data_IF_388239936225
#
_entry.id   IF_388239936225
#
_cell.length_a   1.000
_cell.length_b   1.000
_cell.length_c   1.000
_cell.angle_alpha   90.00
_cell.angle_beta   90.00
_cell.angle_gamma   90.00
#
_symmetry.space_group_name_H-M   'P 1'
#
loop_
_entity.id
_entity.type
_entity.pdbx_description
1 polymer ?
#
# COMPACT_ATOMS: atom_id res chain seq x y z
N UNK A 1 -7.35 2.78 18.14
CA UNK A 1 -8.64 3.39 17.04
C UNK A 1 -9.10 2.62 15.88
N UNK A 2 -10.12 2.14 16.15
CA UNK A 2 -10.72 1.84 14.84
C UNK A 2 -10.76 2.95 13.70
N UNK A 3 -10.29 2.22 12.16
CA UNK A 3 -10.72 3.05 11.56
C UNK A 3 -11.46 2.58 10.55
N UNK A 4 -11.93 3.18 9.77
CA UNK A 4 -13.33 2.12 9.11
C UNK A 4 -12.90 2.50 7.31
N UNK A 5 -12.50 1.61 6.73
CA UNK A 5 -12.59 2.00 4.93
C UNK A 5 -13.75 2.02 4.02
N UNK A 6 -14.51 2.31 3.25
CA UNK A 6 -15.11 2.52 2.41
C UNK A 6 -14.29 2.25 1.16
N UNK A 7 -14.92 1.05 0.66
CA UNK A 7 -14.37 0.55 -0.82
C UNK A 7 -16.06 0.73 -1.79
N UNK A 8 -15.32 1.29 -2.76
CA UNK A 8 -16.58 1.80 -3.74
C UNK A 8 -16.84 0.14 -4.86
N UNK A 9 -18.33 -0.31 -4.81
CA UNK A 9 -18.53 -1.34 -4.83
C UNK A 9 -18.29 -2.24 -6.47
N UNK A 10 -17.54 -1.29 -7.04
CA UNK A 10 -16.51 -1.70 -7.99
C UNK A 10 -15.23 -2.34 -7.90
N UNK A 11 -14.76 -1.53 -7.37
CA UNK A 11 -13.42 -1.80 -6.47
C UNK A 11 -13.61 -2.97 -5.67
N UNK A 12 -14.54 -3.40 -4.88
CA UNK A 12 -14.81 -4.60 -3.97
C UNK A 12 -14.89 -5.56 -4.97
N UNK A 13 -15.44 -5.55 -6.08
CA UNK A 13 -15.62 -6.72 -7.13
C UNK A 13 -14.15 -7.03 -7.72
N UNK A 14 -13.57 -6.19 -8.07
CA UNK A 14 -11.88 -6.33 -8.28
C UNK A 14 -11.20 -7.67 -7.30
N UNK A 15 -11.04 -6.29 -6.53
CA UNK A 15 -10.23 -6.93 -5.23
C UNK A 15 -10.89 -8.38 -4.71
N UNK A 16 -12.02 -8.99 -4.49
CA UNK A 16 -12.73 -10.50 -4.32
C UNK A 16 -12.45 -11.16 -5.53
N UNK A 17 -12.15 -10.62 -6.60
CA UNK A 17 -11.79 -11.76 -8.16
C UNK A 17 -10.11 -11.48 -7.75
N UNK A 18 -9.38 -10.93 -7.42
CA UNK A 18 -7.99 -10.86 -7.14
C UNK A 18 -7.79 -12.26 -6.03
N UNK A 19 -8.72 -11.74 -4.94
CA UNK A 19 -8.76 -12.93 -3.71
C UNK A 19 -9.06 -14.22 -4.00
N UNK A 20 -9.80 -14.37 -4.88
CA UNK A 20 -10.51 -16.10 -5.75
C UNK A 20 -9.26 -16.05 -6.60
N UNK A 21 -8.08 -15.78 -7.53
CA UNK A 21 -7.31 -15.63 -8.30
C UNK A 21 -6.16 -16.15 -7.22
N UNK A 22 -6.10 -15.79 -6.44
CA UNK A 22 -4.71 -16.16 -5.36
C UNK A 22 -5.21 -17.54 -4.43
N UNK A 23 -6.32 -18.19 -4.26
CA UNK A 23 -6.81 -19.22 -4.20
C UNK A 23 -7.05 -20.66 -5.03
N UNK A 24 -6.90 -19.89 -6.14
CA UNK A 24 -6.69 -20.86 -7.21
C UNK A 24 -5.59 -21.18 -7.61
N UNK A 25 -4.72 -20.30 -7.93
CA UNK A 25 -3.26 -20.32 -8.49
C UNK A 25 -2.11 -19.82 -7.65
N UNK A 26 -2.69 -20.23 -6.70
CA UNK A 26 -1.32 -19.81 -5.17
C UNK A 26 -1.43 -18.09 -5.50
N UNK A 27 -0.68 -17.15 -5.04
CA UNK A 27 0.83 -16.04 -4.92
C UNK A 27 1.49 -15.61 -4.01
N UNK A 28 2.75 -15.44 -4.48
CA UNK A 28 4.02 -15.44 -3.47
C UNK A 28 3.55 -14.32 -2.38
N UNK A 29 2.75 -13.43 -2.14
CA UNK A 29 1.85 -13.28 -0.96
C UNK A 29 0.66 -13.33 -1.20
N UNK A 30 0.07 -14.36 -0.82
CA UNK A 30 -0.92 -15.47 -0.83
C UNK A 30 -2.27 -14.24 0.53
N UNK A 31 -3.41 -14.06 -0.29
CA UNK A 31 -4.96 -12.95 0.49
C UNK A 31 -5.79 -14.12 1.06
N UNK A 32 -6.34 -14.46 1.64
CA UNK A 32 -7.01 -15.37 1.95
C UNK A 32 -8.74 -14.13 1.92
N UNK A 33 -8.52 -13.23 2.55
CA UNK A 33 -9.98 -12.16 2.51
C UNK A 33 -9.38 -10.39 1.64
N UNK A 34 -10.61 -9.85 1.06
CA UNK A 34 -10.33 -8.44 0.80
C UNK A 34 -9.84 -7.75 1.80
N UNK A 35 -10.06 -8.13 2.92
CA UNK A 35 -9.49 -7.26 4.42
C UNK A 35 -8.15 -7.41 4.67
N UNK A 36 -7.33 -8.49 4.30
CA UNK A 36 -6.10 -8.75 4.37
C UNK A 36 -4.98 -8.47 3.17
N UNK A 37 -5.73 -8.44 2.18
CA UNK A 37 -5.45 -7.33 0.22
C UNK A 37 -5.93 -5.85 0.73
N UNK A 38 -6.04 -5.33 1.12
CA UNK A 38 -6.40 -3.91 1.77
C UNK A 38 -5.49 -3.69 2.64
N UNK A 39 -5.15 -4.52 3.85
CA UNK A 39 -3.91 -4.39 4.79
C UNK A 39 -3.39 -4.46 4.17
N UNK A 40 -2.60 -5.39 3.41
CA UNK A 40 -1.30 -5.50 2.45
C UNK A 40 -1.10 -4.09 1.60
N UNK A 41 -1.89 -3.69 1.25
CA UNK A 41 -1.73 -2.35 0.25
C UNK A 41 -1.79 -1.38 0.81
N UNK A 42 -2.02 -0.98 2.07
CA UNK A 42 -2.42 -0.02 2.54
C UNK A 42 -0.95 0.25 3.29
N UNK A 43 0.23 -0.96 3.89
CA UNK A 43 1.14 -1.67 4.48
C UNK A 43 2.43 -0.96 3.03
N UNK A 44 1.90 -1.45 2.11
CA UNK A 44 2.82 -1.71 0.91
C UNK A 44 3.11 0.24 0.37
N UNK A 45 1.94 0.54 0.78
CA UNK A 45 1.59 2.53 0.31
C UNK A 45 2.42 3.41 1.71
N UNK A 46 2.27 2.43 2.99
CA UNK A 46 3.13 3.46 3.63
C UNK A 46 4.61 2.74 3.88
N UNK A 47 4.87 1.86 3.69
CA UNK A 47 6.51 1.58 3.00
C UNK A 47 6.96 2.49 2.36
N UNK A 48 6.15 2.41 0.53
CA UNK A 48 6.87 2.97 -0.48
C UNK A 48 7.17 4.43 0.26
N UNK A 49 5.86 4.97 0.94
CA UNK A 49 5.65 6.52 1.06
C UNK A 49 7.10 6.85 2.22
N UNK A 50 7.95 5.66 2.61
CA UNK A 50 8.86 6.46 3.69
C UNK A 50 10.17 6.01 2.79
N UNK A 51 10.20 5.09 1.73
CA UNK A 51 11.41 5.04 0.93
C UNK A 51 11.52 5.92 -0.15
N UNK A 52 12.44 6.89 0.20
CA UNK A 52 12.66 8.22 -1.03
C UNK A 52 13.45 7.58 -2.45
N UNK A 53 14.15 6.62 -2.17
CA UNK A 53 14.90 6.11 -3.53
C UNK A 53 13.86 4.97 -4.09
N UNK A 54 13.35 4.28 -3.62
CA UNK A 54 12.40 3.17 -3.69
C UNK A 54 11.73 3.71 -5.22
N UNK A 55 11.80 2.71 -6.32
CA UNK A 55 11.15 2.66 -7.77
C UNK A 55 9.88 3.05 -7.28
N UNK A 56 9.10 2.22 -6.57
CA UNK A 56 7.31 2.01 -5.55
C UNK A 56 7.17 3.81 -5.58
N UNK A 57 8.16 4.60 -5.15
CA UNK A 57 8.00 5.94 -4.63
C UNK A 57 7.58 6.97 -5.41
N UNK A 58 8.12 6.74 -6.60
CA UNK A 58 7.79 7.98 -8.47
C UNK A 58 6.21 7.52 -8.33
N UNK A 59 5.66 5.84 -8.31
CA UNK A 59 4.39 6.05 -9.29
C UNK A 59 3.48 6.10 -7.65
N UNK A 60 4.15 5.98 -6.00
CA UNK A 60 3.18 7.05 -4.94
C UNK A 60 3.20 8.25 -5.14
N UNK A 61 4.09 8.89 -5.49
CA UNK A 61 3.89 10.32 -5.54
C UNK A 61 3.42 10.83 -6.97
N UNK A 62 2.96 9.99 -8.15
CA UNK A 62 2.45 9.86 -9.40
C UNK A 62 0.75 10.35 -9.00
N UNK A 63 0.53 9.44 -7.89
CA UNK A 63 -0.61 8.77 -7.90
C UNK A 63 -1.30 9.68 -6.32
N UNK A 64 -0.77 10.61 -6.09
CA UNK A 64 -0.82 11.22 -4.43
C UNK A 64 -0.84 10.76 -3.36
N UNK A 65 -0.19 9.65 -3.20
CA UNK A 65 -0.54 8.95 -2.11
C UNK A 65 0.77 8.85 -0.88
N UNK A 66 2.28 9.70 -1.40
CA UNK A 66 2.36 9.77 -0.59
C UNK A 66 1.92 10.83 0.89
N UNK A 67 2.44 10.32 1.90
CA UNK A 67 1.55 10.97 3.05
C UNK A 67 2.19 12.55 3.03
N UNK A 68 1.87 13.20 3.89
CA UNK A 68 2.54 14.75 4.04
C UNK A 68 2.05 14.93 5.03
N UNK A 69 2.60 14.88 6.35
CA UNK A 69 1.88 15.24 7.72
C UNK A 69 3.72 14.97 8.82
N UNK A 70 2.93 15.41 9.95
CA UNK A 70 4.09 15.55 11.27
C UNK A 70 4.69 13.78 11.31
N UNK A 71 3.87 12.96 11.37
CA UNK A 71 3.35 11.67 11.27
C UNK A 71 4.87 11.02 10.58
N UNK A 72 4.37 10.96 9.54
CA UNK A 72 5.27 10.55 8.49
C UNK A 72 6.47 11.19 8.51
N UNK A 73 6.93 12.07 8.32
CA UNK A 73 8.26 12.75 8.68
C UNK A 73 8.87 12.55 9.78
N UNK A 74 8.25 12.20 10.61
CA UNK A 74 9.14 11.26 11.88
C UNK A 74 9.26 9.87 11.20
N UNK A 75 8.25 9.07 10.63
CA UNK A 75 8.76 7.50 10.35
C UNK A 75 9.52 7.64 9.25
N UNK A 76 9.74 8.47 8.43
CA UNK A 76 10.69 8.83 7.25
C UNK A 76 12.29 9.11 7.51
N UNK A 77 12.11 9.45 8.74
CA UNK A 77 13.48 10.62 9.05
C UNK A 77 14.70 9.33 9.08
N UNK A 78 14.64 8.13 9.12
CA UNK A 78 15.58 7.19 9.26
C UNK A 78 15.93 6.53 7.70
N UNK A 79 15.38 6.51 6.67
CA UNK A 79 15.36 5.93 5.65
C UNK A 79 16.27 7.15 4.43
N UNK A 80 16.81 8.14 4.88
CA UNK A 80 18.55 8.46 4.30
C UNK A 80 17.40 9.78 3.18
N UNK A 81 18.75 10.52 2.35
CA UNK A 81 17.93 11.64 1.65
C UNK A 81 17.28 11.45 0.35
N UNK A 82 16.52 12.02 -0.24
CA UNK A 82 16.01 11.65 -1.50
C UNK A 82 17.28 11.44 -2.45
N UNK A 83 18.20 11.88 -2.18
CA UNK A 83 19.73 11.83 -3.61
C UNK A 83 20.46 10.72 -2.93
N UNK A 84 20.39 10.17 -1.88
CA UNK A 84 21.11 8.59 -2.20
C UNK A 84 20.13 7.36 -2.79
N UNK A 85 20.61 7.24 -4.21
CA UNK A 85 20.23 5.61 -4.52
C UNK A 85 21.67 5.17 -4.78
#
# INVERSE_FOLDING_TARGET
MTKTVEIHPEVLKELEYIVALHKEHGAPSSMETVEDLVSFVLASVADGSRRPGAWERQLLTMMGLVADCAEHEQYRSSYGMPEDK
#
